data_IF_984055941108
#
_entry.id   IF_984055941108
#
_cell.length_a   1.000
_cell.length_b   1.000
_cell.length_c   1.000
_cell.angle_alpha   90.00
_cell.angle_beta   90.00
_cell.angle_gamma   90.00
#
_symmetry.space_group_name_H-M   'P 1'
#
loop_
_entity.id
_entity.type
_entity.pdbx_description
1 polymer ?
#
# COMPACT_ATOMS: atom_id res chain seq x y z
N UNK A 1 -8.04 19.93 -1.37
CA UNK A 1 -8.41 18.58 -0.84
C UNK A 1 -8.03 18.13 -1.47
N UNK A 2 -6.63 17.23 -1.55
CA UNK A 2 -6.64 15.81 -2.22
C UNK A 2 -7.49 14.24 -1.96
N UNK A 3 -8.52 14.46 -3.05
CA UNK A 3 -9.27 13.32 -2.49
C UNK A 3 -8.66 12.45 -3.50
N UNK A 4 -7.58 11.09 -3.12
CA UNK A 4 -7.28 10.16 -3.33
C UNK A 4 -8.56 9.09 -3.27
N UNK A 5 -9.11 8.98 -4.01
CA UNK A 5 -9.99 7.90 -4.54
C UNK A 5 -9.17 6.57 -4.72
N UNK A 6 -9.16 5.61 -3.55
CA UNK A 6 -8.43 4.68 -3.57
C UNK A 6 -9.77 3.72 -3.23
N UNK A 7 -10.12 2.90 -4.75
CA UNK A 7 -9.85 1.39 -5.18
C UNK A 7 -9.00 0.99 -4.22
N UNK A 8 -9.37 0.53 -2.81
CA UNK A 8 -8.53 -0.75 -2.18
C UNK A 8 -8.85 -1.43 -3.37
N UNK A 9 -7.90 -1.94 -3.92
CA UNK A 9 -8.07 -2.99 -5.12
C UNK A 9 -8.89 -4.09 -4.83
N UNK A 10 -10.20 -3.97 -5.29
CA UNK A 10 -11.05 -4.70 -5.59
C UNK A 10 -9.98 -5.87 -6.83
N UNK A 11 -11.00 -6.87 -5.81
CA UNK A 11 -9.84 -8.14 -6.64
C UNK A 11 -9.88 -8.31 -8.56
N UNK A 12 -10.92 -7.27 -8.96
CA UNK A 12 -10.91 -7.64 -10.69
C UNK A 12 -10.19 -6.27 -11.11
N UNK A 13 -9.19 -5.76 -10.53
CA UNK A 13 -8.63 -4.14 -11.01
C UNK A 13 -6.69 -4.65 -10.84
N UNK A 14 -6.34 -5.73 -11.00
CA UNK A 14 -4.78 -5.69 -11.17
C UNK A 14 -4.52 -5.75 -12.08
N UNK A 15 -4.88 -4.83 -13.17
CA UNK A 15 -3.99 -4.40 -14.35
C UNK A 15 -4.79 -3.17 -15.10
N UNK A 16 -5.13 -2.55 -14.72
CA UNK A 16 -6.24 -1.16 -14.83
C UNK A 16 -4.73 0.02 -13.98
N UNK A 17 -4.07 -0.35 -13.32
CA UNK A 17 -3.79 1.29 -12.32
C UNK A 17 -4.49 1.98 -11.84
N UNK A 18 -4.12 2.27 -11.08
CA UNK A 18 -4.72 3.83 -10.24
C UNK A 18 -4.94 4.93 -10.85
N UNK A 19 -6.16 5.35 -11.07
CA UNK A 19 -6.59 7.17 -11.38
C UNK A 19 -6.67 7.77 -10.41
N UNK A 20 -6.09 9.14 -9.96
CA UNK A 20 -5.92 10.11 -9.34
C UNK A 20 -6.77 11.43 -9.80
N UNK A 21 -7.52 11.84 -8.99
CA UNK A 21 -8.61 12.74 -9.09
C UNK A 21 -7.62 14.21 -8.32
N UNK A 22 -7.23 15.15 -8.80
CA UNK A 22 -7.08 16.88 -8.00
C UNK A 22 -7.76 17.34 -8.68
N UNK A 23 -8.55 17.65 -7.34
CA UNK A 23 -9.51 18.88 -6.98
C UNK A 23 -8.98 20.23 -6.92
N UNK A 24 -8.39 21.16 -8.38
CA UNK A 24 -8.09 22.34 -8.54
C UNK A 24 -8.93 23.47 -8.53
N UNK A 25 -10.41 23.72 -8.27
CA UNK A 25 -11.16 24.42 -8.83
C UNK A 25 -10.92 25.74 -8.28
N UNK A 26 -10.51 25.43 -7.06
CA UNK A 26 -10.30 26.54 -5.74
C UNK A 26 -8.70 27.25 -5.90
N UNK A 27 -7.94 26.13 -5.95
CA UNK A 27 -6.41 26.09 -5.93
C UNK A 27 -6.19 25.59 -6.67
N UNK A 28 -5.02 25.58 -7.56
CA UNK A 28 -3.70 25.03 -8.35
C UNK A 28 -3.26 24.11 -7.05
N UNK A 29 -2.60 22.89 -7.79
CA UNK A 29 -2.11 21.64 -7.00
C UNK A 29 -0.62 22.22 -6.35
N UNK A 30 -0.02 22.28 -5.55
CA UNK A 30 0.52 22.36 -4.83
C UNK A 30 2.21 21.28 -5.25
N UNK A 31 3.08 21.75 -6.12
CA UNK A 31 4.21 21.43 -6.80
C UNK A 31 4.92 19.58 -6.12
N UNK A 32 4.45 20.28 -4.89
CA UNK A 32 4.89 18.46 -3.86
C UNK A 32 4.22 17.34 -4.32
N UNK A 33 2.91 17.75 -4.90
CA UNK A 33 1.69 16.21 -5.41
C UNK A 33 2.62 15.31 -6.44
N UNK A 34 2.96 16.17 -7.36
CA UNK A 34 3.93 15.81 -8.70
C UNK A 34 5.23 15.20 -7.93
N UNK A 35 5.96 15.78 -7.33
CA UNK A 35 6.88 15.05 -6.96
C UNK A 35 6.49 13.47 -6.44
N UNK A 36 5.21 13.77 -5.41
CA UNK A 36 5.14 12.60 -4.64
C UNK A 36 4.39 11.60 -5.50
N UNK A 37 3.81 11.54 -6.76
CA UNK A 37 3.38 10.73 -7.67
C UNK A 37 4.43 10.31 -8.53
N UNK A 38 5.50 10.98 -8.34
CA UNK A 38 6.56 10.09 -9.17
C UNK A 38 7.57 9.67 -8.18
N UNK A 39 8.05 9.96 -6.97
CA UNK A 39 8.29 8.73 -6.30
C UNK A 39 7.75 7.79 -6.26
N UNK A 40 6.19 7.58 -6.00
CA UNK A 40 5.30 6.64 -6.12
C UNK A 40 5.34 5.74 -6.96
N UNK A 41 5.68 6.15 -7.99
CA UNK A 41 5.85 5.46 -9.48
C UNK A 41 7.29 4.95 -9.64
N UNK A 42 8.30 5.47 -9.23
CA UNK A 42 9.46 5.08 -8.66
C UNK A 42 9.68 4.09 -7.86
N UNK A 43 8.81 3.55 -7.02
CA UNK A 43 8.70 2.46 -6.16
C UNK A 43 8.14 1.46 -6.98
N UNK A 44 6.58 1.62 -7.76
CA UNK A 44 5.83 0.73 -8.39
C UNK A 44 5.51 1.32 -9.55
N UNK A 45 6.44 1.05 -10.64
CA UNK A 45 6.05 1.17 -12.23
C UNK A 45 4.88 1.11 -12.82
N UNK A 46 4.19 1.81 -13.41
CA UNK A 46 2.82 1.41 -13.78
C UNK A 46 2.01 1.74 -12.85
N UNK A 47 1.90 2.21 -11.34
CA UNK A 47 0.86 1.71 -10.29
C UNK A 47 -0.19 2.94 -10.65
N UNK A 48 0.08 4.26 -11.30
CA UNK A 48 -0.70 5.30 -11.19
C UNK A 48 -0.52 5.42 -12.91
N UNK A 49 -2.17 4.93 -13.55
CA UNK A 49 -2.37 4.90 -15.09
C UNK A 49 -2.73 6.62 -15.09
N UNK A 50 -3.41 7.12 -14.68
CA UNK A 50 -4.23 7.97 -15.20
C UNK A 50 -4.13 9.56 -14.10
N UNK A 51 -4.14 10.19 -14.02
CA UNK A 51 -4.13 11.71 -13.49
C UNK A 51 -5.36 12.62 -13.98
N UNK A 52 -6.46 12.65 -13.39
CA UNK A 52 -7.53 13.96 -13.74
C UNK A 52 -7.47 15.34 -12.54
N UNK A 53 -7.06 16.63 -13.52
CA UNK A 53 -7.03 17.42 -13.03
C UNK A 53 -8.25 18.60 -13.20
N UNK A 54 -9.29 18.61 -11.91
CA UNK A 54 -10.38 19.50 -12.61
C UNK A 54 -9.78 20.94 -11.97
N UNK A 55 -10.14 21.64 -13.22
CA UNK A 55 -9.53 23.27 -12.80
C UNK A 55 -10.57 23.89 -14.28
N UNK A 56 -10.96 25.31 -13.63
CA UNK A 56 -12.11 25.71 -14.36
C UNK A 56 -11.15 26.85 -15.46
N UNK A 57 -9.98 26.88 -15.44
CA UNK A 57 -9.33 27.52 -16.54
C UNK A 57 -7.80 26.02 -16.53
N UNK A 58 -7.85 26.19 -17.81
CA UNK A 58 -6.64 25.50 -18.76
C UNK A 58 -5.37 25.76 -17.81
N UNK A 59 -4.71 25.26 -16.65
CA UNK A 59 -3.82 25.56 -16.16
C UNK A 59 -2.71 24.91 -17.40
N UNK A 60 -2.50 25.80 -18.07
CA UNK A 60 -1.54 25.47 -19.17
C UNK A 60 0.11 25.41 -18.92
N UNK A 61 -0.27 26.17 -17.33
CA UNK A 61 1.26 25.80 -16.72
C UNK A 61 2.35 25.15 -16.02
N UNK A 62 1.41 23.55 -15.71
CA UNK A 62 1.54 22.80 -15.05
C UNK A 62 1.45 21.28 -15.72
N UNK A 63 1.83 21.08 -16.69
CA UNK A 63 2.03 19.94 -17.16
C UNK A 63 3.01 19.54 -16.73
N UNK A 64 3.44 18.84 -15.66
CA UNK A 64 4.00 17.98 -14.99
C UNK A 64 4.31 16.42 -15.54
N UNK A 65 5.65 16.44 -16.45
CA UNK A 65 5.74 15.30 -17.23
C UNK A 65 5.71 14.40 -16.43
N UNK A 66 4.79 13.12 -15.78
CA UNK A 66 4.75 12.42 -15.38
C UNK A 66 4.90 11.35 -16.17
N UNK A 67 6.40 10.51 -16.63
CA UNK A 67 6.65 9.69 -17.66
C UNK A 67 5.73 7.84 -17.38
N UNK A 68 5.32 8.01 -18.34
CA UNK A 68 4.12 7.11 -18.27
C UNK A 68 2.66 6.99 -18.01
N UNK A 69 2.53 8.53 -17.70
CA UNK A 69 0.93 8.68 -16.63
C UNK A 69 0.00 9.45 -17.60
N UNK A 70 -0.78 9.40 -17.79
CA UNK A 70 -1.89 9.95 -18.84
C UNK A 70 -2.72 11.19 -17.50
N UNK A 71 -1.84 12.65 -17.89
CA UNK A 71 -2.47 13.95 -17.42
C UNK A 71 -3.71 14.19 -18.45
N UNK A 72 -4.38 14.38 -17.71
CA UNK A 72 -5.89 15.00 -18.61
C UNK A 72 -6.17 16.17 -17.38
N UNK A 73 -6.79 17.48 -18.01
CA UNK A 73 -7.63 18.75 -17.40
C UNK A 73 -9.09 18.68 -18.01
N UNK A 74 -9.35 18.44 -16.94
CA UNK A 74 -11.04 18.47 -17.30
C UNK A 74 -11.68 19.98 -16.76
N UNK A 75 -12.42 20.43 -17.56
CA UNK A 75 -13.04 21.66 -17.05
C UNK A 75 -14.46 21.45 -16.39
N UNK A 76 -14.86 20.44 -15.95
CA UNK A 76 -16.22 20.32 -15.66
C UNK A 76 -16.15 19.10 -14.62
N UNK A 77 -17.51 19.12 -13.67
CA UNK A 77 -17.77 18.37 -13.16
C UNK A 77 -18.63 17.01 -13.86
N UNK A 78 -19.49 17.39 -15.29
CA UNK A 78 -19.91 16.32 -15.97
C UNK A 78 -18.90 15.84 -16.95
N UNK A 79 -17.51 15.98 -17.28
CA UNK A 79 -16.16 15.89 -17.79
C UNK A 79 -15.89 14.70 -16.92
N UNK A 80 -15.48 15.16 -15.93
CA UNK A 80 -15.21 13.89 -14.86
C UNK A 80 -16.67 12.83 -14.94
N UNK A 81 -17.24 12.69 -15.08
CA UNK A 81 -18.17 11.15 -14.82
C UNK A 81 -18.41 10.90 -16.12
N UNK A 82 -17.46 10.92 -17.17
CA UNK A 82 -17.30 10.40 -18.17
C UNK A 82 -15.64 8.75 -18.16
N UNK A 83 -15.14 9.18 -16.62
CA UNK A 83 -13.77 8.55 -16.39
C UNK A 83 -14.21 7.90 -15.36
N UNK A 84 -15.11 8.56 -14.34
CA UNK A 84 -15.11 7.77 -12.59
C UNK A 84 -16.70 7.67 -12.89
N UNK A 85 -17.16 6.18 -12.39
CA UNK A 85 -18.73 6.09 -12.46
C UNK A 85 -19.45 6.88 -10.80
N UNK A 86 -20.59 7.71 -10.82
CA UNK A 86 -20.96 8.69 -10.15
C UNK A 86 -21.23 7.75 -8.89
N UNK A 87 -21.26 6.71 -8.56
CA UNK A 87 -21.13 5.49 -7.50
C UNK A 87 -19.45 5.44 -6.51
N UNK A 88 -18.64 6.34 -7.13
CA UNK A 88 -17.02 6.25 -6.54
C UNK A 88 -17.00 7.59 -5.92
N UNK A 89 -17.50 8.54 -6.67
CA UNK A 89 -17.33 9.89 -6.53
C UNK A 89 -18.22 10.70 -5.57
N UNK A 90 -17.72 11.34 -4.31
CA UNK A 90 -17.89 12.12 -3.29
C UNK A 90 -18.74 12.99 -3.97
N UNK A 91 -19.93 13.70 -2.33
CA UNK A 91 -20.86 14.04 -3.43
C UNK A 91 -20.13 15.37 -3.68
N UNK A 92 -18.82 15.78 -3.07
CA UNK A 92 -18.12 17.33 -3.85
C UNK A 92 -17.90 17.53 -5.00
N UNK A 93 -18.05 16.46 -5.41
CA UNK A 93 -17.39 15.79 -7.21
C UNK A 93 -18.67 15.27 -7.75
N UNK A 94 -20.26 15.53 -7.98
CA UNK A 94 -21.51 15.03 -7.76
C UNK A 94 -21.38 13.91 -7.87
N UNK A 95 -20.99 12.89 -6.81
CA UNK A 95 -21.37 11.42 -7.01
C UNK A 95 -22.27 11.02 -5.62
N UNK A 96 -22.15 10.18 -5.41
CA UNK A 96 -23.27 9.14 -4.50
C UNK A 96 -22.53 8.52 -3.55
N UNK A 97 -20.91 8.66 -3.53
CA UNK A 97 -20.13 8.17 -2.40
C UNK A 97 -20.50 8.70 -1.27
N UNK A 98 -21.00 7.68 -0.07
CA UNK A 98 -20.66 8.62 1.11
C UNK A 98 -19.68 8.60 1.60
N UNK A 99 -19.06 9.60 1.69
CA UNK A 99 -16.95 10.19 2.54
C UNK A 99 -17.08 10.54 3.51
N UNK A 100 -16.83 9.68 4.90
CA UNK A 100 -16.68 10.41 5.68
C UNK A 100 -15.29 10.67 6.27
N UNK A 101 -15.20 11.87 6.50
CA UNK A 101 -13.76 12.13 6.67
C UNK A 101 -12.50 11.53 8.20
N UNK A 102 -13.49 11.71 9.47
CA UNK A 102 -13.42 11.08 10.59
C UNK A 102 -13.13 9.60 10.41
N UNK A 103 -14.60 8.29 9.58
CA UNK A 103 -13.71 7.16 9.29
C UNK A 103 -12.80 7.17 8.76
N UNK A 104 -12.57 7.43 7.86
CA UNK A 104 -11.03 7.73 6.77
C UNK A 104 -9.95 7.84 7.54
N UNK A 105 -9.70 8.90 8.78
CA UNK A 105 -8.92 8.51 8.97
C UNK A 105 -8.68 7.93 10.26
N UNK A 106 -9.64 7.23 10.75
CA UNK A 106 -9.80 6.34 11.57
C UNK A 106 -9.44 4.93 10.96
N UNK A 107 -10.01 4.51 9.91
CA UNK A 107 -9.21 3.44 8.71
C UNK A 107 -7.68 3.53 8.88
N UNK A 108 -7.58 4.65 8.36
CA UNK A 108 -5.70 4.46 7.83
C UNK A 108 -4.94 4.64 9.43
N UNK A 109 -5.52 4.91 10.40
CA UNK A 109 -4.85 4.58 11.37
C UNK A 109 -4.66 3.49 12.75
N UNK A 110 -5.71 2.46 11.80
CA UNK A 110 -6.09 0.99 12.40
C UNK A 110 -4.80 0.56 10.99
N UNK A 111 -4.87 0.94 9.84
CA UNK A 111 -4.36 0.09 9.04
C UNK A 111 -3.32 0.29 8.81
N UNK A 112 -2.28 1.32 9.12
CA UNK A 112 -0.73 1.59 9.41
C UNK A 112 -0.17 1.35 10.58
N UNK A 113 -0.58 0.64 11.44
CA UNK A 113 0.18 0.08 13.07
C UNK A 113 -0.26 -1.43 12.23
N UNK A 114 -0.92 -1.64 11.84
CA UNK A 114 -1.32 -2.94 11.21
C UNK A 114 -0.48 -3.24 10.13
N UNK A 115 -0.21 -2.91 9.25
CA UNK A 115 0.81 -2.92 8.09
C UNK A 115 2.24 -2.69 8.03
N UNK A 116 2.47 -1.79 9.76
CA UNK A 116 4.03 -2.36 10.29
C UNK A 116 3.98 -3.41 10.71
N UNK A 117 2.75 -3.72 11.64
CA UNK A 117 3.12 -5.40 12.23
C UNK A 117 3.29 -6.46 11.53
N UNK A 118 2.83 -6.59 10.02
CA UNK A 118 2.81 -7.14 9.01
C UNK A 118 3.80 -7.24 8.70
N UNK A 119 5.01 -6.29 8.45
CA UNK A 119 6.32 -5.98 7.59
C UNK A 119 7.42 -6.30 9.04
N UNK A 120 6.72 -6.61 10.02
CA UNK A 120 8.19 -6.42 11.06
C UNK A 120 8.06 -7.89 11.65
N UNK A 121 6.89 -8.61 11.22
CA UNK A 121 6.62 -10.18 10.97
C UNK A 121 7.49 -10.80 10.12
N UNK A 122 7.45 -10.42 8.72
CA UNK A 122 7.84 -10.79 7.37
C UNK A 122 9.07 -10.88 7.58
N UNK A 123 9.76 -9.51 8.35
CA UNK A 123 11.10 -9.05 8.28
C UNK A 123 12.08 -10.85 9.18
N UNK A 124 11.06 -10.52 10.35
CA UNK A 124 11.56 -11.42 11.36
C UNK A 124 11.44 -13.27 11.08
N UNK A 125 10.48 -13.32 9.82
CA UNK A 125 10.25 -14.37 9.22
C UNK A 125 11.80 -14.53 8.12
N UNK A 126 12.15 -14.16 7.48
CA UNK A 126 13.04 -13.83 6.69
C UNK A 126 14.09 -14.35 7.06
N UNK A 127 14.40 -13.55 7.94
CA UNK A 127 16.07 -13.50 8.88
C UNK A 127 15.77 -14.75 9.69
N UNK A 128 14.57 -15.43 10.00
CA UNK A 128 14.91 -16.67 10.83
C UNK A 128 15.40 -17.80 9.34
N UNK A 129 14.93 -17.54 8.14
CA UNK A 129 14.54 -18.67 7.49
C UNK A 129 16.23 -18.59 6.62
N UNK A 130 16.58 -17.25 6.51
CA UNK A 130 18.22 -17.39 6.26
C UNK A 130 19.20 -17.66 7.24
N UNK A 131 18.85 -17.53 8.60
CA UNK A 131 19.80 -18.48 9.41
C UNK A 131 19.91 -19.81 9.37
N UNK A 132 18.92 -20.72 9.53
CA UNK A 132 18.00 -21.96 8.79
C UNK A 132 19.13 -22.33 7.95
N UNK A 133 18.98 -21.52 6.59
CA UNK A 133 19.39 -21.71 5.16
C UNK A 133 21.07 -21.47 5.27
N UNK A 134 21.68 -20.94 6.15
CA UNK A 134 22.89 -20.67 6.59
C UNK A 134 23.76 -22.11 7.57
N UNK A 135 22.92 -22.43 8.56
CA UNK A 135 23.29 -23.30 9.14
C UNK A 135 23.25 -24.78 8.52
N UNK A 136 22.69 -24.89 7.55
CA UNK A 136 22.50 -25.84 6.29
C UNK A 136 23.84 -26.08 5.68
N UNK A 137 23.57 -25.48 5.04
CA UNK A 137 25.26 -25.03 4.16
C UNK A 137 26.13 -25.40 5.10
N UNK A 138 26.54 -24.86 5.64
CA UNK A 138 27.60 -24.91 6.74
C UNK A 138 27.87 -26.83 7.57
N UNK A 139 26.78 -27.55 7.19
CA UNK A 139 26.35 -28.81 7.84
C UNK A 139 26.94 -29.79 6.65
N UNK A 140 27.44 -29.10 5.26
CA UNK A 140 28.05 -30.30 4.06
C UNK A 140 29.18 -30.33 4.37
N UNK A 141 30.29 -29.33 4.97
CA UNK A 141 31.92 -29.59 4.85
C UNK A 141 32.25 -30.14 6.53
N UNK A 142 32.76 -31.26 5.98
CA UNK A 142 32.93 -32.43 7.10
C UNK A 142 33.71 -32.16 8.51
N UNK A 143 33.30 -33.20 9.27
CA UNK A 143 34.34 -33.43 10.32
C UNK A 143 33.16 -33.33 11.85
N UNK A 144 33.42 -33.67 12.71
CA UNK A 144 32.26 -33.93 14.01
C UNK A 144 30.81 -34.17 13.87
N UNK A 145 29.87 -34.92 13.81
CA UNK A 145 28.78 -35.23 13.27
C UNK A 145 28.02 -34.95 14.44
N UNK A 146 28.16 -35.53 15.46
CA UNK A 146 27.60 -35.50 17.03
C UNK A 146 27.17 -34.48 17.85
N UNK A 147 28.20 -33.57 17.73
CA UNK A 147 28.00 -32.11 18.91
C UNK A 147 27.74 -31.03 18.03
N UNK A 148 27.45 -31.37 16.62
CA UNK A 148 27.32 -30.12 15.53
C UNK A 148 25.34 -30.83 15.10
N UNK A 149 24.81 -32.01 15.46
CA UNK A 149 23.79 -31.76 14.83
C UNK A 149 23.10 -31.12 16.35
N UNK A 150 23.61 -31.55 17.61
CA UNK A 150 22.88 -31.02 18.73
C UNK A 150 23.18 -29.09 19.31
N UNK A 151 24.33 -28.90 18.09
CA UNK A 151 24.30 -27.54 17.87
C UNK A 151 23.12 -26.82 16.92
N UNK A 152 22.83 -27.51 16.33
CA UNK A 152 22.34 -27.43 14.93
C UNK A 152 20.98 -27.19 15.53
N UNK A 153 20.13 -28.55 16.59
CA UNK A 153 18.89 -28.74 16.62
C UNK A 153 18.71 -27.93 17.79
N UNK A 154 19.84 -26.84 19.14
CA UNK A 154 19.51 -25.67 20.29
C UNK A 154 19.24 -24.67 19.27
N UNK A 155 20.05 -24.12 17.98
CA UNK A 155 19.88 -23.06 17.45
C UNK A 155 18.70 -23.24 16.36
N UNK A 156 18.01 -24.37 16.47
CA UNK A 156 16.73 -24.77 15.79
C UNK A 156 15.58 -24.21 16.34
N UNK A 157 15.82 -24.81 18.38
CA UNK A 157 14.88 -24.27 19.00
C UNK A 157 14.96 -22.87 19.55
N UNK A 158 15.95 -22.67 19.54
CA UNK A 158 16.22 -21.01 19.50
C UNK A 158 15.49 -19.90 19.08
N UNK A 159 15.48 -20.12 17.20
CA UNK A 159 14.82 -19.47 15.98
C UNK A 159 13.31 -20.08 16.56
N UNK A 160 12.91 -20.69 16.81
CA UNK A 160 11.52 -21.25 16.61
C UNK A 160 11.18 -20.91 18.24
N UNK A 161 11.53 -20.19 19.15
CA UNK A 161 11.08 -20.23 20.10
C UNK A 161 11.59 -18.42 20.20
N UNK A 162 12.18 -17.44 19.12
CA UNK A 162 12.37 -16.47 19.04
C UNK A 162 11.20 -16.05 17.99
N UNK A 163 10.37 -16.91 17.06
CA UNK A 163 9.33 -16.71 16.23
C UNK A 163 8.09 -16.75 17.25
N UNK A 164 7.99 -18.28 18.17
CA UNK A 164 6.70 -18.27 18.74
C UNK A 164 6.57 -17.05 19.57
N UNK A 165 7.93 -16.38 20.17
CA UNK A 165 7.65 -15.31 21.06
C UNK A 165 7.51 -14.34 20.73
N UNK A 166 7.52 -13.78 19.34
CA UNK A 166 7.41 -12.03 18.66
C UNK A 166 5.83 -11.90 19.11
N UNK A 167 5.72 -10.51 19.79
CA UNK A 167 4.50 -10.12 20.14
C UNK A 167 3.97 -9.53 18.92
N UNK A 168 4.36 -9.26 17.74
CA UNK A 168 4.24 -8.60 16.82
C UNK A 168 3.70 -9.92 15.95
N UNK A 169 4.49 -10.86 15.54
CA UNK A 169 3.74 -12.07 15.17
C UNK A 169 2.47 -12.84 15.96
N UNK A 170 2.49 -12.88 16.99
CA UNK A 170 1.18 -13.53 17.94
C UNK A 170 0.19 -12.35 17.62
N UNK A 171 -0.01 -11.16 17.65
CA UNK A 171 -0.70 -10.27 17.71
C UNK A 171 -1.72 -9.84 16.36
N UNK A 172 -0.41 -10.22 14.96
CA UNK A 172 -1.03 -10.97 13.42
C UNK A 172 -1.60 -12.30 13.35
N UNK A 173 -1.12 -13.03 13.84
CA UNK A 173 -1.88 -14.57 13.95
C UNK A 173 -3.40 -14.48 14.34
N UNK A 174 -3.44 -13.67 15.85
CA UNK A 174 -4.53 -13.35 16.51
C UNK A 174 -5.38 -12.26 16.21
N UNK A 175 -5.68 -11.41 16.01
CA UNK A 175 -5.99 -10.13 15.37
C UNK A 175 -5.91 -10.20 13.95
N UNK A 176 -5.83 -10.32 13.23
CA UNK A 176 -4.77 -10.23 11.90
C UNK A 176 -6.10 -10.28 10.98
N UNK A 177 -7.31 -11.62 11.25
CA UNK A 177 -8.33 -11.94 10.58
C UNK A 177 -9.11 -11.17 11.01
N UNK A 178 -9.39 -11.05 12.02
CA UNK A 178 -10.47 -9.74 12.37
C UNK A 178 -9.97 -8.41 11.82
N UNK A 179 -8.83 -7.94 12.06
CA UNK A 179 -8.37 -6.21 11.09
C UNK A 179 -8.82 -6.52 9.53
N UNK A 180 -8.36 -7.89 8.76
CA UNK A 180 -9.02 -7.48 7.63
C UNK A 180 -10.47 -8.32 7.50
N UNK A 181 -10.74 -8.89 8.30
CA UNK A 181 -12.03 -8.54 8.02
C UNK A 181 -13.08 -7.42 8.09
N UNK A 182 -12.45 -6.63 8.76
CA UNK A 182 -13.31 -5.14 8.94
C UNK A 182 -12.91 -3.86 7.73
N UNK A 183 -11.19 -3.88 7.50
CA UNK A 183 -10.84 -3.18 6.71
C UNK A 183 -11.16 -3.75 5.23
N UNK A 184 -11.79 -5.01 4.79
CA UNK A 184 -12.60 -5.30 3.98
C UNK A 184 -14.03 -5.22 3.62
N UNK A 185 -14.54 -4.53 4.87
CA UNK A 185 -16.16 -4.30 4.39
C UNK A 185 -16.47 -2.44 5.06
N UNK A 186 -15.68 -1.87 5.55
CA UNK A 186 -15.05 -0.15 4.98
C UNK A 186 -14.60 -0.17 3.76
#
# INVERSE_FOLDING_TARGET
LLLTVFPLARREAKDSGLTVVVDARKQPPAPVLFSALRSVQSISPGCIQTVLLLAEKELVAHRERLPGVQVETLASLKALGRYIDSSQLTQELDGAFPYCHSEWVQFFQKLHPFTASLRQASELLQSCIQELRNADALAGTQVTGRMRAAACIGRHQELMQRVLSDPQLVCVQRDGGAVLARLGRE
#
